data_IF_123388694226
#
_entry.id   IF_123388694226
#
_cell.length_a   1.000
_cell.length_b   1.000
_cell.length_c   1.000
_cell.angle_alpha   90.00
_cell.angle_beta   90.00
_cell.angle_gamma   90.00
#
_symmetry.space_group_name_H-M   'P 1'
#
loop_
_entity.id
_entity.type
_entity.pdbx_description
1 polymer ?
#
# COMPACT_ATOMS: atom_id res chain seq x y z
N UNK A 1 3.96 5.07 -14.64
CA UNK A 1 3.13 5.22 -13.80
C UNK A 1 1.99 4.48 -13.14
N UNK A 2 1.55 3.42 -11.97
CA UNK A 2 0.51 2.80 -12.07
C UNK A 2 0.08 3.48 -10.58
N UNK A 3 -1.37 3.04 -10.83
CA UNK A 3 -2.31 3.30 -9.67
C UNK A 3 -2.53 1.72 -8.86
N UNK A 4 -1.85 1.74 -7.53
CA UNK A 4 -2.15 0.30 -6.50
C UNK A 4 -3.11 1.17 -5.80
N UNK A 5 -3.65 0.14 -5.39
CA UNK A 5 -4.75 -0.17 -3.96
C UNK A 5 -4.14 -0.60 -3.21
N UNK A 6 -4.18 0.17 -1.79
CA UNK A 6 -3.76 -0.07 -0.40
C UNK A 6 -4.65 -1.32 0.14
N UNK A 7 -4.94 -2.21 0.43
CA UNK A 7 -5.31 -2.72 1.63
C UNK A 7 -4.13 -3.36 3.32
N UNK A 8 -4.73 -2.93 4.49
CA UNK A 8 -4.50 -3.17 5.55
C UNK A 8 -5.22 -3.83 6.27
N UNK A 9 -4.61 -5.10 6.57
CA UNK A 9 -5.75 -6.06 7.37
C UNK A 9 -6.69 -6.19 6.89
N UNK A 10 -6.89 -6.74 5.52
CA UNK A 10 -8.09 -6.54 4.74
C UNK A 10 -9.05 -5.45 4.37
N UNK A 11 -8.66 -4.43 4.89
CA UNK A 11 -9.43 -3.17 4.86
C UNK A 11 -8.72 -1.92 3.26
N UNK A 12 -9.53 -1.56 3.02
CA UNK A 12 -8.92 -0.96 1.63
C UNK A 12 -9.01 0.45 2.70
N UNK A 13 -7.56 0.78 2.70
CA UNK A 13 -7.36 2.45 3.27
C UNK A 13 -6.80 3.48 2.43
N UNK A 14 -6.45 3.23 1.41
CA UNK A 14 -6.12 3.70 -0.09
C UNK A 14 -5.63 3.89 -1.12
N UNK A 15 -4.98 5.00 -1.70
CA UNK A 15 -4.47 4.34 -3.01
C UNK A 15 -2.59 5.26 -2.97
N UNK A 16 -1.70 4.70 -3.54
CA UNK A 16 -0.20 5.28 -4.36
C UNK A 16 0.12 5.02 -5.95
N UNK A 17 0.62 5.91 -6.16
CA UNK A 17 1.25 6.10 -7.59
C UNK A 17 2.20 5.32 -7.29
N UNK A 18 3.47 4.48 -8.13
CA UNK A 18 4.26 3.64 -8.28
C UNK A 18 4.32 3.14 -9.63
N UNK A 19 5.89 3.03 -9.90
CA UNK A 19 6.60 2.66 -11.07
C UNK A 19 6.23 0.75 -11.07
N UNK A 20 6.27 0.14 -9.95
CA UNK A 20 6.25 -1.24 -9.74
C UNK A 20 5.51 -1.81 -8.72
N UNK A 21 4.89 -2.68 -7.99
CA UNK A 21 4.23 -3.08 -7.15
C UNK A 21 5.25 -3.21 -6.18
N UNK A 22 6.36 -3.68 -5.91
CA UNK A 22 7.35 -3.92 -4.98
C UNK A 22 7.50 -2.20 -4.47
N UNK A 23 7.54 -1.33 -5.05
CA UNK A 23 7.69 0.79 -4.52
C UNK A 23 6.04 0.92 -4.52
N UNK A 24 5.20 0.76 -4.54
CA UNK A 24 4.11 0.89 -4.16
C UNK A 24 3.88 0.38 -2.67
N UNK A 25 4.35 -1.15 -2.78
CA UNK A 25 4.04 -1.41 -1.20
C UNK A 25 4.88 -0.86 0.06
N UNK A 26 6.34 -0.92 -0.78
CA UNK A 26 7.31 0.23 0.64
C UNK A 26 6.25 1.99 0.68
N UNK A 27 5.82 2.19 -0.30
CA UNK A 27 5.34 3.57 -0.18
C UNK A 27 3.89 3.14 0.86
N UNK A 28 2.94 2.31 0.57
CA UNK A 28 1.80 1.78 1.44
C UNK A 28 2.46 1.53 3.26
N UNK A 29 3.98 0.84 2.73
CA UNK A 29 4.49 0.31 4.54
C UNK A 29 4.80 1.68 5.30
N UNK A 30 5.48 2.30 4.68
CA UNK A 30 6.10 3.45 5.26
C UNK A 30 4.50 4.30 5.68
N UNK A 31 3.84 4.62 4.64
CA UNK A 31 2.13 5.79 5.09
C UNK A 31 1.42 4.69 6.21
N UNK A 32 1.43 3.71 6.11
CA UNK A 32 0.57 2.81 7.56
C UNK A 32 1.55 3.02 8.67
N UNK A 33 3.05 2.83 8.89
CA UNK A 33 4.44 3.21 9.93
C UNK A 33 3.83 5.03 10.57
N UNK A 34 3.74 5.97 9.53
CA UNK A 34 3.25 6.78 9.96
C UNK A 34 2.11 6.96 10.67
N UNK A 35 1.23 6.33 10.32
CA UNK A 35 -0.44 6.63 10.59
C UNK A 35 -0.06 5.72 12.37
N UNK A 36 0.06 4.91 12.43
CA UNK A 36 0.05 3.41 13.37
C UNK A 36 0.82 3.32 14.37
N UNK A 37 1.87 3.98 13.78
CA UNK A 37 3.05 3.15 14.59
C UNK A 37 4.33 1.93 14.48
N UNK A 38 3.29 1.29 13.71
CA UNK A 38 4.20 -0.54 13.18
C UNK A 38 3.04 -0.38 12.36
N UNK A 39 3.96 -1.21 11.28
CA UNK A 39 3.25 -2.38 9.89
C UNK A 39 3.98 -3.35 9.89
N UNK A 40 3.29 -4.09 10.13
CA UNK A 40 3.97 -5.79 10.26
C UNK A 40 3.40 -5.62 7.85
N UNK A 41 4.61 -6.18 7.31
CA UNK A 41 4.31 -6.56 5.59
C UNK A 41 3.37 -7.50 5.09
N UNK A 42 3.08 -8.78 6.38
CA UNK A 42 2.22 -9.47 6.34
C UNK A 42 0.69 -8.95 6.19
N UNK A 43 0.66 -7.71 6.78
CA UNK A 43 -0.91 -7.15 6.96
C UNK A 43 -1.13 -6.26 5.59
N UNK A 44 -0.49 -5.94 5.17
CA UNK A 44 -0.39 -4.86 3.79
C UNK A 44 -0.46 -5.90 2.33
N UNK A 45 -1.32 -5.35 1.52
CA UNK A 45 -1.83 -5.98 0.39
C UNK A 45 -1.81 -4.84 -0.71
N UNK A 46 -1.24 -4.68 -1.75
CA UNK A 46 -1.12 -3.83 -3.03
C UNK A 46 -1.76 -4.47 -4.00
N UNK A 47 -2.78 -3.87 -4.76
CA UNK A 47 -3.40 -4.31 -5.64
C UNK A 47 -3.53 -3.62 -7.12
N UNK A 48 -2.79 -3.56 -8.27
CA UNK A 48 -2.83 -2.95 -9.56
C UNK A 48 -4.52 -2.27 -9.61
N UNK A 49 -4.66 -1.09 -9.59
CA UNK A 49 -6.09 -0.18 -10.39
C UNK A 49 -5.60 -0.76 -11.72
N UNK A 50 -7.26 -0.92 -12.45
CA UNK A 50 -7.74 -0.90 -14.04
C UNK A 50 -8.04 0.64 -14.12
N UNK A 51 -7.80 1.52 -13.32
CA UNK A 51 -9.10 3.11 -13.36
C UNK A 51 -7.82 4.28 -13.80
#
# INVERSE_FOLDING_TARGET
>A
MKTYNIYYKGTYIGFVKAESQEEAFDKATMQIIFSNGQCDRKDVRVEKSFF
#
